data_IF_312667478946
#
_entry.id   IF_312667478946
#
_cell.length_a   1.000
_cell.length_b   1.000
_cell.length_c   1.000
_cell.angle_alpha   90.00
_cell.angle_beta   90.00
_cell.angle_gamma   90.00
#
_symmetry.space_group_name_H-M   'P 1'
#
loop_
_entity.id
_entity.type
_entity.pdbx_description
1 polymer ?
#
# COMPACT_ATOMS: atom_id res chain seq x y z
N UNK A 1 -20.93 50.18 34.88
CA UNK A 1 -21.54 49.02 34.54
C UNK A 1 -21.03 48.53 32.96
N UNK A 2 -19.26 47.97 32.35
CA UNK A 2 -19.31 47.01 32.29
C UNK A 2 -20.49 46.32 31.73
N UNK A 3 -19.63 45.81 30.49
CA UNK A 3 -19.64 44.71 29.41
C UNK A 3 -19.13 45.36 28.04
N UNK A 4 -17.96 44.89 27.71
CA UNK A 4 -17.30 43.57 27.68
C UNK A 4 -17.45 42.69 26.98
N UNK A 5 -17.08 42.18 25.84
CA UNK A 5 -17.59 40.90 24.99
C UNK A 5 -17.07 41.26 23.69
N UNK A 6 -15.37 40.88 23.67
CA UNK A 6 -14.79 40.68 22.62
C UNK A 6 -15.15 39.14 22.44
N UNK A 7 -15.63 38.67 21.26
CA UNK A 7 -15.86 37.58 20.64
C UNK A 7 -14.93 37.26 20.41
N UNK A 8 -13.82 36.24 20.93
CA UNK A 8 -12.81 35.72 20.45
C UNK A 8 -12.73 34.26 19.55
N UNK A 9 -12.76 34.87 18.50
CA UNK A 9 -12.81 33.61 17.54
C UNK A 9 -12.51 32.44 17.79
N UNK A 10 -13.21 31.21 18.33
CA UNK A 10 -12.72 29.69 18.72
C UNK A 10 -11.24 29.44 17.58
N UNK A 11 -10.28 30.00 17.56
CA UNK A 11 -9.53 29.08 16.67
C UNK A 11 -9.36 27.35 16.91
N UNK A 12 -10.02 26.73 16.30
CA UNK A 12 -9.75 25.59 16.48
C UNK A 12 -8.49 24.80 16.27
N UNK A 13 -7.88 25.00 16.92
CA UNK A 13 -5.85 24.84 16.52
C UNK A 13 -6.34 23.13 16.06
N UNK A 14 -6.25 23.05 14.60
CA UNK A 14 -5.73 21.78 14.28
C UNK A 14 -4.30 21.00 15.11
N UNK A 15 -4.61 19.74 15.68
CA UNK A 15 -3.35 19.47 16.60
C UNK A 15 -2.15 19.16 15.77
N UNK A 16 -1.17 19.17 16.08
CA UNK A 16 0.43 19.34 15.71
C UNK A 16 1.01 18.29 14.59
N UNK A 17 0.23 16.82 14.81
CA UNK A 17 0.22 16.07 14.44
C UNK A 17 -0.51 15.49 13.10
N UNK A 18 -1.48 16.30 12.68
CA UNK A 18 -2.18 16.54 11.44
C UNK A 18 -1.62 17.54 10.33
N UNK A 19 -0.29 17.08 9.70
CA UNK A 19 0.21 17.89 9.35
C UNK A 19 -0.03 17.52 7.55
N UNK A 20 -0.92 18.11 6.82
CA UNK A 20 -1.13 17.61 5.58
C UNK A 20 -0.08 17.95 4.42
N UNK A 21 0.52 16.70 3.75
CA UNK A 21 0.91 16.84 2.74
C UNK A 21 0.69 17.69 1.43
N UNK A 22 0.96 19.32 1.08
CA UNK A 22 0.20 19.58 0.15
C UNK A 22 0.56 19.55 -1.01
N UNK A 23 -0.53 18.93 -2.05
CA UNK A 23 -0.61 19.02 -3.18
C UNK A 23 -0.10 19.42 -4.20
N UNK A 24 1.36 19.33 -4.62
CA UNK A 24 1.78 20.34 -5.56
C UNK A 24 2.19 19.52 -6.86
N UNK A 25 1.99 20.29 -8.13
CA UNK A 25 2.28 19.69 -9.63
C UNK A 25 3.16 19.51 -9.80
N UNK A 26 4.69 19.20 -8.80
CA UNK A 26 6.01 18.66 -8.98
C UNK A 26 5.38 17.04 -8.66
N UNK A 27 4.71 16.70 -7.92
CA UNK A 27 4.36 15.64 -6.95
C UNK A 27 3.61 14.37 -8.38
N UNK A 28 2.57 15.69 -8.36
CA UNK A 28 1.52 14.92 -9.41
C UNK A 28 2.20 14.34 -10.65
N UNK A 29 3.19 14.93 -11.18
CA UNK A 29 3.98 14.77 -12.43
C UNK A 29 4.87 13.68 -12.13
N UNK A 30 5.45 13.25 -10.89
CA UNK A 30 6.02 12.44 -10.18
C UNK A 30 5.84 11.20 -10.07
N UNK A 31 3.97 11.20 -9.67
CA UNK A 31 3.33 9.75 -9.29
C UNK A 31 2.26 10.48 -10.27
N UNK A 32 2.10 9.81 -11.30
CA UNK A 32 0.47 9.81 -11.99
C UNK A 32 -0.09 9.44 -11.11
N UNK A 33 -1.71 9.63 -10.84
CA UNK A 33 -2.54 9.00 -10.41
C UNK A 33 -2.61 8.62 -9.05
N UNK A 34 -1.73 9.71 -8.36
CA UNK A 34 -1.31 9.45 -6.96
C UNK A 34 -2.77 10.78 -6.15
N UNK A 35 -3.54 11.23 -6.86
CA UNK A 35 -4.81 11.52 -6.32
C UNK A 35 -6.36 10.46 -6.38
N UNK A 36 -5.91 9.72 -6.95
CA UNK A 36 -7.06 8.44 -7.60
C UNK A 36 -7.28 7.87 -6.34
N UNK A 37 -8.78 7.50 -6.32
CA UNK A 37 -9.49 6.91 -5.28
C UNK A 37 -8.37 5.14 -5.22
N UNK A 38 -7.75 5.29 -4.35
CA UNK A 38 -6.50 4.28 -3.74
C UNK A 38 -7.07 3.06 -3.20
N UNK A 39 -8.37 2.87 -2.81
CA UNK A 39 -9.42 1.81 -2.05
C UNK A 39 -10.16 1.13 -3.66
N UNK A 40 -10.07 1.55 -5.25
CA UNK A 40 -10.77 0.72 -5.89
C UNK A 40 -10.09 0.91 -7.21
N UNK A 41 -8.64 0.59 -7.56
CA UNK A 41 -7.88 0.37 -8.41
C UNK A 41 -6.94 -0.72 -8.13
N UNK A 42 -7.61 -1.98 -8.67
CA UNK A 42 -7.51 -3.30 -8.77
C UNK A 42 -6.04 -3.57 -9.98
N UNK A 43 -4.71 -4.01 -9.98
CA UNK A 43 -4.28 -4.43 -10.78
C UNK A 43 -4.52 -5.83 -11.47
N UNK A 44 -4.21 -6.23 -12.75
CA UNK A 44 -4.54 -7.54 -13.49
C UNK A 44 -3.25 -8.02 -12.77
N UNK A 45 -3.34 -9.54 -12.87
CA UNK A 45 -2.37 -10.20 -12.50
C UNK A 45 -1.22 -10.48 -13.25
N UNK A 46 -1.40 -10.06 -14.56
CA UNK A 46 -0.35 -9.66 -15.51
C UNK A 46 0.23 -8.45 -14.87
N UNK A 47 -0.28 -7.70 -14.81
CA UNK A 47 0.70 -6.31 -14.64
C UNK A 47 1.01 -6.41 -12.70
N UNK A 48 0.75 -7.41 -12.02
CA UNK A 48 1.03 -7.67 -10.33
C UNK A 48 2.84 -8.18 -11.35
N UNK A 49 2.61 -9.39 -11.83
CA UNK A 49 3.51 -10.48 -12.25
C UNK A 49 4.51 -9.76 -12.83
N UNK A 50 4.62 -8.80 -13.89
CA UNK A 50 5.42 -7.89 -14.45
C UNK A 50 6.12 -6.94 -13.20
N UNK A 51 5.43 -5.86 -12.70
CA UNK A 51 5.69 -4.94 -11.38
C UNK A 51 7.15 -6.06 -10.34
N UNK A 52 6.27 -7.12 -9.76
CA UNK A 52 6.99 -8.17 -8.75
C UNK A 52 8.08 -8.26 -10.05
N UNK A 53 8.26 -8.75 -11.31
CA UNK A 53 9.29 -9.61 -11.83
C UNK A 53 10.70 -8.51 -11.76
N UNK A 54 10.20 -7.36 -11.99
CA UNK A 54 11.31 -6.01 -11.87
C UNK A 54 12.21 -6.16 -10.68
N UNK A 55 11.56 -7.04 -9.26
CA UNK A 55 12.39 -6.73 -8.23
C UNK A 55 12.26 -8.53 -7.72
N UNK A 56 13.82 -8.72 -7.91
CA UNK A 56 14.13 -10.08 -7.10
C UNK A 56 13.35 -10.65 -5.91
N UNK A 57 13.19 -11.45 -5.82
CA UNK A 57 12.68 -12.51 -4.49
C UNK A 57 14.19 -12.51 -3.15
N UNK A 58 13.86 -11.88 -2.43
CA UNK A 58 15.18 -12.18 -0.97
C UNK A 58 14.71 -13.62 -0.55
N UNK A 59 16.25 -13.89 -0.56
CA UNK A 59 16.49 -15.79 -0.44
C UNK A 59 16.10 -15.79 0.83
N UNK A 60 16.18 -14.94 1.91
CA UNK A 60 16.17 -15.47 3.62
C UNK A 60 14.51 -15.30 3.54
N UNK A 61 13.54 -14.96 2.68
CA UNK A 61 12.09 -14.62 3.13
C UNK A 61 11.60 -16.00 2.59
N UNK A 62 10.62 -16.18 3.67
CA UNK A 62 9.18 -17.56 3.21
C UNK A 62 8.47 -16.32 2.63
N UNK A 63 7.75 -16.80 1.73
CA UNK A 63 6.86 -16.46 1.14
C UNK A 63 5.79 -16.88 0.83
N UNK A 64 5.84 -17.86 1.05
CA UNK A 64 4.24 -19.20 1.33
C UNK A 64 3.82 -18.75 2.20
N UNK A 65 2.16 -18.71 2.29
CA UNK A 65 1.32 -18.33 3.61
C UNK A 65 1.25 -19.29 4.48
N UNK A 66 1.22 -19.28 5.54
CA UNK A 66 0.97 -20.52 6.30
C UNK A 66 -0.34 -21.58 6.34
N UNK A 67 0.22 -22.78 5.89
CA UNK A 67 -1.36 -23.66 5.51
C UNK A 67 -2.21 -23.52 6.71
N UNK A 68 -3.11 -23.84 6.33
CA UNK A 68 -4.00 -24.51 7.47
C UNK A 68 -4.00 -26.24 7.45
N UNK A 69 -3.76 -27.19 8.17
CA UNK A 69 -4.09 -28.54 7.92
C UNK A 69 -5.95 -28.75 7.95
N UNK A 70 -6.14 -29.35 6.38
CA UNK A 70 -7.40 -29.02 5.99
C UNK A 70 -8.70 -30.00 6.44
N UNK A 71 -8.46 -30.76 7.27
CA UNK A 71 -8.98 -32.27 7.60
C UNK A 71 -10.19 -30.88 8.62
N UNK A 72 -11.51 -31.50 8.05
CA UNK A 72 -13.02 -31.17 8.92
C UNK A 72 -13.49 -29.59 9.19
N UNK A 73 -12.47 -28.43 7.98
CA UNK A 73 -13.22 -27.52 7.25
C UNK A 73 -14.28 -27.13 6.64
N UNK A 74 -15.76 -26.55 6.68
CA UNK A 74 -16.97 -26.31 6.24
C UNK A 74 -15.81 -26.07 4.38
N UNK A 75 -17.09 -25.70 3.71
CA UNK A 75 -16.48 -25.72 2.56
C UNK A 75 -16.72 -23.89 2.57
N UNK A 76 -16.77 -23.16 2.94
CA UNK A 76 -17.06 -21.55 3.47
C UNK A 76 -16.33 -21.18 4.16
N UNK A 77 -15.67 -21.92 5.34
CA UNK A 77 -14.44 -21.74 5.82
C UNK A 77 -13.06 -21.83 4.88
N UNK A 78 -13.09 -22.65 3.94
CA UNK A 78 -11.95 -23.14 2.78
C UNK A 78 -12.07 -21.91 1.90
N UNK A 79 -13.38 -21.11 1.95
CA UNK A 79 -13.42 -19.85 0.84
C UNK A 79 -13.04 -19.14 1.66
N UNK A 80 -12.91 -18.69 2.72
CA UNK A 80 -12.57 -17.50 3.52
C UNK A 80 -11.39 -17.51 3.59
N UNK A 81 -10.44 -18.72 4.21
CA UNK A 81 -9.39 -18.89 4.37
C UNK A 81 -8.25 -18.81 3.31
N UNK A 82 -8.87 -19.29 1.29
CA UNK A 82 -8.25 -18.91 0.52
C UNK A 82 -8.70 -17.45 0.34
N UNK A 83 -9.31 -16.55 0.57
CA UNK A 83 -9.37 -15.18 0.48
C UNK A 83 -8.11 -14.25 1.56
N UNK A 84 -8.03 -15.18 2.51
CA UNK A 84 -6.90 -14.53 3.46
C UNK A 84 -5.41 -15.18 3.32
N UNK A 85 -5.22 -16.14 2.71
CA UNK A 85 -4.08 -16.43 1.63
C UNK A 85 -3.52 -15.60 0.48
N UNK A 86 -4.63 -15.33 0.07
CA UNK A 86 -4.31 -14.50 -1.03
C UNK A 86 -3.27 -13.42 -0.88
N UNK A 87 -4.72 -12.30 0.13
CA UNK A 87 -4.04 -11.13 0.95
C UNK A 87 -2.72 -11.33 1.06
N UNK A 88 -2.29 -12.63 2.29
CA UNK A 88 -1.14 -12.80 2.83
C UNK A 88 -0.03 -12.93 1.36
N UNK A 89 -0.21 -13.49 0.50
CA UNK A 89 0.71 -13.57 -0.81
C UNK A 89 0.88 -12.17 -1.30
N UNK A 90 0.07 -11.15 -1.50
CA UNK A 90 -0.23 -9.66 -1.81
C UNK A 90 0.85 -9.20 -0.92
N UNK A 91 0.86 -9.41 0.52
CA UNK A 91 2.01 -8.74 1.24
C UNK A 91 2.85 -8.94 1.15
N UNK A 92 3.42 -10.14 1.07
CA UNK A 92 4.73 -11.05 0.54
C UNK A 92 5.32 -10.39 -0.49
N UNK A 93 4.30 -10.23 -1.64
CA UNK A 93 5.40 -9.83 -2.62
C UNK A 93 5.70 -8.45 -2.18
N UNK A 94 4.61 -6.98 -1.98
CA UNK A 94 5.16 -5.85 -1.55
C UNK A 94 6.62 -6.28 -1.09
N UNK A 95 7.31 -6.55 -0.31
CA UNK A 95 8.78 -6.71 0.52
C UNK A 95 9.59 -6.64 -0.94
N UNK A 96 9.07 -7.30 -1.63
CA UNK A 96 10.11 -7.76 -2.85
C UNK A 96 10.96 -6.41 -3.03
N UNK A 97 10.07 -5.05 -3.81
CA UNK A 97 10.86 -3.78 -4.02
C UNK A 97 11.06 -3.17 -2.75
N UNK A 98 10.54 -3.41 -1.87
CA UNK A 98 11.04 -2.75 -0.64
C UNK A 98 12.50 -3.67 -0.20
N UNK A 99 13.03 -4.39 -0.36
CA UNK A 99 14.12 -5.32 -0.21
C UNK A 99 15.02 -5.16 -1.05
N UNK A 100 14.73 -4.91 -2.33
CA UNK A 100 15.36 -4.29 -3.51
C UNK A 100 16.27 -3.04 -3.50
N UNK A 101 14.95 -2.21 -3.29
CA UNK A 101 15.27 -0.97 -3.11
C UNK A 101 16.50 -0.60 -2.09
N UNK A 102 16.35 -1.15 -1.30
CA UNK A 102 17.47 -1.09 0.68
C UNK A 102 18.75 -1.74 0.05
N UNK A 103 18.73 -3.19 -0.98
CA UNK A 103 19.82 -3.23 -1.14
C UNK A 103 20.62 -2.45 -2.55
N UNK A 104 19.67 -2.10 -3.61
CA UNK A 104 20.55 -0.97 -4.08
C UNK A 104 21.24 0.15 -3.44
N UNK A 105 20.40 0.46 -2.62
CA UNK A 105 20.96 1.66 -1.74
C UNK A 105 22.38 1.60 -1.17
N UNK A 106 22.50 -0.11 -0.16
CA UNK A 106 23.66 -0.20 0.36
C UNK A 106 24.64 -0.63 -0.55
N UNK A 107 24.65 -1.21 -1.75
CA UNK A 107 25.40 -1.50 -2.36
C UNK A 107 25.76 -0.71 -3.51
N UNK A 108 25.20 0.36 -3.59
CA UNK A 108 25.57 1.20 -4.54
C UNK A 108 24.77 2.71 -4.27
N UNK A 109 25.31 3.71 -3.66
CA UNK A 109 24.95 4.51 -3.33
C UNK A 109 24.91 5.86 -4.52
N UNK A 110 25.85 5.65 -5.37
CA UNK A 110 26.06 6.35 -6.58
C UNK A 110 25.26 6.47 -7.92
N UNK A 111 24.43 4.83 -7.66
CA UNK A 111 23.79 4.52 -8.29
C UNK A 111 22.23 5.40 -7.84
N UNK A 112 21.92 5.55 -7.08
CA UNK A 112 20.20 6.24 -6.47
C UNK A 112 20.68 7.34 -6.76
N UNK A 113 19.49 7.67 -7.76
CA UNK A 113 18.77 9.11 -8.32
C UNK A 113 17.34 9.31 -7.94
N UNK A 114 16.92 10.15 -8.10
CA UNK A 114 15.49 10.66 -7.65
C UNK A 114 14.33 10.11 -9.00
N UNK A 115 14.73 9.44 -9.84
CA UNK A 115 13.89 8.41 -11.14
C UNK A 115 13.89 7.39 -10.04
N UNK A 116 14.98 6.85 -9.75
CA UNK A 116 14.95 5.51 -9.16
C UNK A 116 13.76 5.58 -7.36
N UNK A 117 13.70 6.30 -7.30
CA UNK A 117 13.47 6.28 -5.84
C UNK A 117 11.70 7.07 -6.10
N UNK A 118 11.71 7.63 -7.36
CA UNK A 118 10.14 7.79 -7.52
C UNK A 118 9.54 6.41 -8.18
N UNK A 119 10.14 5.83 -9.03
CA UNK A 119 9.86 4.37 -9.50
C UNK A 119 9.05 3.55 -8.54
N UNK A 120 10.17 3.27 -7.86
CA UNK A 120 9.94 2.79 -6.52
C UNK A 120 8.40 3.11 -5.41
N UNK A 121 8.67 4.13 -5.23
CA UNK A 121 7.61 4.83 -4.79
C UNK A 121 6.10 4.32 -5.26
N UNK A 122 6.37 4.96 -6.69
CA UNK A 122 5.00 4.40 -7.71
C UNK A 122 4.29 3.30 -7.56
N UNK A 123 5.78 2.11 -7.78
CA UNK A 123 5.13 0.60 -8.12
C UNK A 123 4.74 0.16 -6.46
N UNK A 124 5.04 0.75 -5.12
CA UNK A 124 4.57 0.48 -3.46
C UNK A 124 3.45 1.15 -3.75
N UNK A 125 3.23 1.96 -4.18
CA UNK A 125 1.47 2.66 -4.06
C UNK A 125 1.08 1.85 -4.72
N UNK A 126 1.08 1.74 -6.06
CA UNK A 126 0.19 0.78 -6.93
C UNK A 126 0.09 -0.54 -6.24
N UNK A 127 0.88 -1.88 -5.90
CA UNK A 127 0.98 -2.97 -5.32
C UNK A 127 -0.07 -2.88 -3.56
N UNK A 128 0.00 -1.22 -3.35
CA UNK A 128 -0.31 -1.30 -1.86
C UNK A 128 -2.12 -0.73 -2.24
N UNK A 129 -2.51 -0.45 -3.66
CA UNK A 129 -3.59 0.05 -3.84
C UNK A 129 -4.13 -1.14 -4.20
N UNK A 130 -3.84 -2.22 -5.17
CA UNK A 130 -4.32 -3.52 -5.34
C UNK A 130 -4.72 -4.49 -3.98
N UNK A 131 -3.49 -4.52 -3.14
CA UNK A 131 -4.32 -5.13 -1.96
C UNK A 131 -5.26 -4.78 -1.54
N UNK A 132 -5.32 -3.06 -1.14
CA UNK A 132 -6.08 -2.47 -0.59
C UNK A 132 -7.67 -2.16 -1.37
N UNK A 133 -7.75 -2.67 -2.60
CA UNK A 133 -8.88 -3.21 -3.71
C UNK A 133 -9.12 -4.49 -3.60
N UNK A 134 -8.50 -5.34 -3.12
CA UNK A 134 -8.65 -6.46 -3.11
C UNK A 134 -9.36 -7.10 -1.85
N UNK A 135 -8.79 -5.76 -0.61
CA UNK A 135 -9.90 -6.01 0.96
C UNK A 135 -11.18 -5.49 0.65
N UNK A 136 -11.31 -4.56 0.15
CA UNK A 136 -12.50 -3.86 -0.39
C UNK A 136 -13.60 -5.03 -1.14
N UNK A 137 -13.11 -5.89 -2.05
CA UNK A 137 -13.59 -6.68 -2.90
C UNK A 137 -14.02 -7.77 -1.80
N UNK A 138 -13.73 -8.39 -0.71
CA UNK A 138 -13.38 -9.40 -0.05
C UNK A 138 -14.69 -9.08 1.26
N UNK A 139 -14.74 -7.79 1.36
CA UNK A 139 -15.75 -7.14 2.41
C UNK A 139 -17.39 -7.13 1.19
N UNK A 140 -17.14 -6.64 0.15
CA UNK A 140 -18.11 -6.65 -0.64
C UNK A 140 -18.67 -7.79 -0.84
N UNK A 141 -17.88 -9.02 -1.14
CA UNK A 141 -18.22 -10.62 -1.02
C UNK A 141 -18.94 -10.99 -0.29
N UNK A 142 -18.46 -10.62 1.14
CA UNK A 142 -18.77 -11.41 2.42
C UNK A 142 -19.98 -10.76 3.27
N UNK A 143 -20.22 -9.44 2.55
CA UNK A 143 -21.90 -8.51 2.44
C UNK A 143 -21.35 -7.26 3.88
N UNK A 144 -20.22 -6.97 4.38
CA UNK A 144 -19.39 -6.42 5.05
C UNK A 144 -19.34 -4.66 4.64
#
# INVERSE_FOLDING_TARGET
MSQDGTNIQDSSSVPDWEIDLQFYQGLSKALPGISQDFLRLPITDSERIKFLGCCPRNTGMVYDPPSLNGMGLSSEFKKEDSKLQDIQYRISGITRPIDYFVQNLLQDQSSLNTAIAIEFSGLIKILLSDLASQISQVKMDSGL
#
